data_IF_356647834744
#
_entry.id   IF_356647834744
#
_cell.length_a   1.000
_cell.length_b   1.000
_cell.length_c   1.000
_cell.angle_alpha   90.00
_cell.angle_beta   90.00
_cell.angle_gamma   90.00
#
_symmetry.space_group_name_H-M   'P 1'
#
loop_
_entity.id
_entity.type
_entity.pdbx_description
1 polymer ?
#
# COMPACT_ATOMS: atom_id res chain seq x y z
N UNK A 1 -3.56 16.62 2.64
CA UNK A 1 -3.61 16.01 3.63
C UNK A 1 -3.38 14.39 3.63
N UNK A 2 -2.39 13.61 4.26
CA UNK A 2 -1.90 12.64 4.25
C UNK A 2 -3.03 11.58 4.54
N UNK A 3 -3.47 10.78 3.51
CA UNK A 3 -4.71 9.72 3.85
C UNK A 3 -4.10 8.90 5.36
N UNK A 4 -4.43 9.32 6.48
CA UNK A 4 -4.31 8.38 7.58
C UNK A 4 -4.40 6.48 7.40
N UNK A 5 -3.62 6.04 7.55
CA UNK A 5 -3.48 4.53 7.08
C UNK A 5 -4.56 4.20 8.80
N UNK A 6 -6.00 4.20 8.27
CA UNK A 6 -6.54 3.49 9.23
C UNK A 6 -7.18 2.10 9.17
N UNK A 7 -6.78 1.10 8.28
CA UNK A 7 -6.91 0.36 8.17
C UNK A 7 -6.02 -0.79 8.50
N UNK A 8 -5.86 -1.81 8.90
CA UNK A 8 -5.43 -2.84 9.72
C UNK A 8 -5.52 -4.38 8.65
N UNK A 9 -3.80 -4.39 8.04
CA UNK A 9 -3.24 -5.84 7.45
C UNK A 9 -3.14 -7.16 8.06
N UNK A 10 -3.53 -7.75 8.72
CA UNK A 10 -2.97 -8.75 9.11
C UNK A 10 -2.33 -10.08 7.89
N UNK A 11 -0.83 -10.24 8.08
CA UNK A 11 -1.00 -11.69 7.36
C UNK A 11 0.17 -12.49 7.53
N UNK A 12 -0.44 -13.85 6.77
CA UNK A 12 0.78 -15.21 7.81
C UNK A 12 1.43 -14.95 6.36
N UNK A 13 2.74 -15.79 6.58
CA UNK A 13 3.33 -16.11 5.62
C UNK A 13 4.96 -16.49 6.56
N UNK A 14 5.72 -17.16 5.16
CA UNK A 14 7.14 -17.61 5.65
C UNK A 14 7.92 -16.62 6.54
N UNK A 15 8.90 -17.66 7.47
CA UNK A 15 10.01 -16.66 8.15
C UNK A 15 10.70 -15.84 7.26
N UNK A 16 11.13 -16.13 5.84
CA UNK A 16 12.22 -16.25 5.18
C UNK A 16 11.53 -14.76 4.77
N UNK A 17 10.13 -14.17 4.26
CA UNK A 17 9.56 -13.28 3.38
C UNK A 17 9.49 -12.27 4.61
N UNK A 18 9.43 -12.37 5.89
CA UNK A 18 9.30 -11.86 7.02
C UNK A 18 11.26 -11.02 7.23
N UNK A 19 11.99 -11.97 7.07
CA UNK A 19 13.04 -11.30 6.89
C UNK A 19 13.36 -10.70 5.99
N UNK A 20 13.31 -10.86 4.23
CA UNK A 20 13.09 -9.95 3.68
C UNK A 20 13.01 -8.85 3.51
N UNK A 21 11.69 -8.48 4.00
CA UNK A 21 10.71 -7.43 4.22
C UNK A 21 11.18 -6.42 5.48
N UNK A 22 12.04 -7.06 6.21
CA UNK A 22 12.82 -6.25 7.05
C UNK A 22 14.01 -5.18 6.72
N UNK A 23 14.86 -6.12 6.08
CA UNK A 23 15.83 -6.09 5.74
C UNK A 23 15.48 -5.04 4.14
N UNK A 24 14.38 -4.77 3.23
CA UNK A 24 14.30 -3.73 2.24
C UNK A 24 13.52 -2.58 3.01
N UNK A 25 13.08 -2.78 4.10
CA UNK A 25 12.49 -1.55 4.88
C UNK A 25 13.17 -0.83 5.36
N UNK A 26 14.43 -1.64 6.38
CA UNK A 26 15.92 -0.83 6.87
C UNK A 26 16.83 -0.01 5.69
N UNK A 27 16.85 -1.06 4.43
CA UNK A 27 17.44 -0.23 3.35
C UNK A 27 16.77 1.00 2.92
N UNK A 28 15.66 1.00 3.21
CA UNK A 28 15.11 2.65 2.67
C UNK A 28 14.80 3.53 4.12
N UNK A 29 15.21 3.01 5.17
CA UNK A 29 14.92 3.76 6.19
C UNK A 29 13.38 4.07 6.82
N UNK A 30 12.66 3.16 5.82
CA UNK A 30 10.70 3.10 5.98
C UNK A 30 10.81 1.80 6.83
N UNK A 31 9.10 2.62 7.57
CA UNK A 31 8.52 1.03 8.58
C UNK A 31 8.51 -0.19 7.49
N UNK A 32 8.18 -0.91 8.14
CA UNK A 32 7.46 -2.28 7.53
C UNK A 32 6.47 -2.23 6.72
N UNK A 33 5.33 -1.35 7.37
CA UNK A 33 4.32 -1.00 6.88
C UNK A 33 4.00 -0.34 5.65
N UNK A 34 4.72 0.45 5.42
CA UNK A 34 4.79 1.41 4.70
C UNK A 34 6.01 1.02 3.42
N UNK A 35 7.08 -0.07 3.54
CA UNK A 35 7.27 -0.94 3.14
C UNK A 35 6.34 -1.84 1.79
N UNK A 36 5.19 -2.03 2.54
CA UNK A 36 4.33 -3.31 2.15
C UNK A 36 3.46 -2.39 0.91
N UNK A 37 3.15 -0.94 1.59
CA UNK A 37 1.97 -0.46 0.26
C UNK A 37 2.98 -0.13 -1.25
N UNK A 38 4.40 0.50 -0.75
CA UNK A 38 4.64 0.35 -1.63
C UNK A 38 5.17 -0.53 -2.79
N UNK A 39 5.42 -1.95 -2.09
CA UNK A 39 5.29 -3.03 -3.15
C UNK A 39 3.96 -3.88 -3.53
N UNK A 40 2.74 -3.46 -2.68
CA UNK A 40 1.32 -3.55 -3.05
C UNK A 40 1.33 -2.64 -4.60
N UNK A 41 1.66 -1.18 -4.42
CA UNK A 41 1.75 -0.22 -5.06
C UNK A 41 2.38 -0.49 -6.27
N UNK A 42 3.07 -0.60 -6.48
CA UNK A 42 4.35 -1.22 -7.72
C UNK A 42 4.06 -2.42 -8.28
N UNK A 43 3.30 -3.39 -7.88
CA UNK A 43 2.20 -4.43 -7.88
C UNK A 43 0.98 -4.01 -8.78
N UNK A 44 0.25 -3.00 -8.01
CA UNK A 44 -1.10 -3.01 -8.93
C UNK A 44 0.15 -2.22 -10.21
N UNK A 45 0.60 -0.95 -10.12
CA UNK A 45 0.96 -0.37 -11.20
C UNK A 45 1.78 -1.54 -12.50
N UNK A 46 2.36 -2.04 -12.15
CA UNK A 46 2.78 -2.98 -13.32
C UNK A 46 2.23 -3.92 -13.76
N UNK A 47 0.92 -4.15 -13.14
CA UNK A 47 -0.13 -4.76 -13.37
C UNK A 47 -1.82 -4.67 -13.96
N UNK A 48 -1.54 -3.07 -14.14
CA UNK A 48 -2.72 -2.37 -14.49
C UNK A 48 -4.14 -2.72 -13.42
N UNK A 49 -3.44 -2.79 -11.82
CA UNK A 49 -4.49 -3.15 -11.18
C UNK A 49 -5.63 -1.39 -10.71
N UNK A 50 -6.40 -1.20 -10.76
CA UNK A 50 -6.84 -0.15 -10.50
C UNK A 50 -8.41 -0.30 -9.94
N UNK A 51 -8.26 0.26 -8.42
CA UNK A 51 -9.32 0.33 -7.98
C UNK A 51 -10.82 0.72 -8.37
N UNK A 52 -11.43 0.03 -8.35
CA UNK A 52 -13.07 1.00 -9.05
C UNK A 52 -13.41 1.26 -8.09
N UNK A 53 -13.07 2.22 -7.47
CA UNK A 53 -13.95 3.51 -7.07
C UNK A 53 -15.29 3.04 -6.58
N UNK A 54 -15.68 2.54 -5.42
CA UNK A 54 -16.95 2.46 -5.11
C UNK A 54 -17.84 4.07 -5.29
N UNK A 55 -18.74 3.87 -6.24
CA UNK A 55 -19.66 5.28 -6.75
C UNK A 55 -19.96 6.20 -5.20
N UNK A 56 -19.57 7.33 -5.08
CA UNK A 56 -19.99 7.67 -3.60
C UNK A 56 -19.67 8.91 -3.15
N UNK A 57 -19.40 9.86 -4.36
CA UNK A 57 -19.28 11.59 -4.12
C UNK A 57 -19.06 12.10 -5.54
N UNK A 58 -19.91 13.02 -6.17
CA UNK A 58 -20.55 13.33 -7.53
C UNK A 58 -18.95 14.50 -7.30
N UNK A 59 -18.34 14.83 -8.24
CA UNK A 59 -17.29 15.73 -8.20
C UNK A 59 -18.20 17.35 -8.90
N UNK A 60 -17.54 18.10 -7.61
CA UNK A 60 -18.67 19.16 -7.98
C UNK A 60 -17.74 19.90 -8.99
N UNK A 61 -18.05 19.71 -9.81
CA UNK A 61 -17.96 21.01 -10.69
C UNK A 61 -18.64 22.37 -10.32
N UNK A 62 -18.09 22.91 -10.35
CA UNK A 62 -18.28 24.52 -9.66
C UNK A 62 -17.31 25.61 -10.08
N UNK A 63 -17.78 25.99 -11.30
CA UNK A 63 -18.23 27.02 -12.00
C UNK A 63 -17.30 28.51 -11.97
#
# INVERSE_FOLDING_TARGET
>A
MSRLKDETLSIRTSAEIKQLLRLAADRERRSVASMIEILVLEYARSHDLRLDRPNGEPAKASA
#
